data_IF_750058611347
#
_entry.id   IF_750058611347
#
_cell.length_a   1.000
_cell.length_b   1.000
_cell.length_c   1.000
_cell.angle_alpha   90.00
_cell.angle_beta   90.00
_cell.angle_gamma   90.00
#
_symmetry.space_group_name_H-M   'P 1'
#
loop_
_entity.id
_entity.type
_entity.pdbx_description
1 polymer ?
#
# COMPACT_ATOMS: atom_id res chain seq x y z
N UNK A 1 -12.12 1.20 -14.53
CA UNK A 1 -13.43 1.27 -14.64
C UNK A 1 -14.47 0.89 -13.79
N UNK A 2 -14.12 0.13 -12.70
CA UNK A 2 -15.52 -0.56 -11.53
C UNK A 2 -15.34 0.92 -11.02
N UNK A 3 -14.05 1.14 -10.28
CA UNK A 3 -14.25 2.18 -9.35
C UNK A 3 -14.92 3.37 -10.10
N UNK A 4 -14.77 3.79 -10.92
CA UNK A 4 -15.49 5.14 -11.71
C UNK A 4 -17.24 4.58 -11.82
N UNK A 5 -17.26 3.32 -12.23
CA UNK A 5 -18.85 2.66 -12.16
C UNK A 5 -19.62 2.96 -10.52
N UNK A 6 -18.33 2.35 -9.63
CA UNK A 6 -18.96 2.58 -8.24
C UNK A 6 -19.35 4.06 -8.01
N UNK A 7 -18.55 5.11 -7.68
CA UNK A 7 -18.19 6.15 -7.97
C UNK A 7 -19.42 6.94 -8.17
N UNK A 8 -19.89 7.00 -9.38
CA UNK A 8 -20.70 7.67 -10.53
C UNK A 8 -22.10 7.21 -10.53
N UNK A 9 -22.18 6.14 -10.37
CA UNK A 9 -23.78 5.34 -10.57
C UNK A 9 -24.12 4.32 -9.61
N UNK A 10 -23.51 3.95 -8.52
CA UNK A 10 -24.01 3.43 -7.45
C UNK A 10 -24.49 3.97 -5.99
N UNK A 11 -22.73 4.79 -5.77
CA UNK A 11 -22.96 5.93 -4.62
C UNK A 11 -24.26 6.80 -4.48
N UNK A 12 -24.72 7.92 -6.05
CA UNK A 12 -25.70 8.78 -5.51
C UNK A 12 -26.65 8.21 -5.48
N UNK A 13 -27.18 6.69 -5.86
CA UNK A 13 -28.60 6.22 -5.38
C UNK A 13 -28.76 4.98 -4.09
N UNK A 14 -27.55 5.20 -3.10
CA UNK A 14 -27.48 4.47 -2.12
C UNK A 14 -27.52 5.83 -0.61
N UNK A 15 -26.88 7.04 -1.21
CA UNK A 15 -26.79 8.11 -0.18
C UNK A 15 -28.32 8.32 0.35
N UNK A 16 -29.33 7.88 0.23
CA UNK A 16 -30.30 7.56 0.55
C UNK A 16 -30.91 6.75 1.40
N UNK A 17 -30.86 4.84 1.48
CA UNK A 17 -31.36 4.35 2.10
C UNK A 17 -30.65 4.01 3.15
N UNK A 18 -31.77 4.33 4.21
CA UNK A 18 -31.61 3.51 5.75
C UNK A 18 -30.79 2.08 5.60
N UNK A 19 -29.40 2.03 6.00
CA UNK A 19 -29.01 0.95 5.82
C UNK A 19 -28.83 0.01 6.66
N UNK A 20 -29.66 -1.04 6.52
CA UNK A 20 -30.32 -1.94 7.27
C UNK A 20 -28.62 -2.60 8.08
N UNK A 21 -28.99 -2.02 9.55
CA UNK A 21 -27.68 -2.99 10.94
C UNK A 21 -27.10 -3.91 10.29
N UNK A 22 -25.79 -4.19 10.13
CA UNK A 22 -25.56 -5.01 9.46
C UNK A 22 -25.09 -6.46 10.21
N UNK A 23 -25.06 -7.60 10.20
CA UNK A 23 -24.65 -8.34 11.15
C UNK A 23 -23.56 -8.77 10.70
N UNK A 24 -22.10 -8.64 12.07
CA UNK A 24 -21.39 -9.04 12.01
C UNK A 24 -20.41 -10.30 11.32
N UNK A 25 -19.45 -10.47 11.53
CA UNK A 25 -18.71 -11.95 10.98
C UNK A 25 -19.19 -12.54 12.00
N UNK A 26 -20.15 -13.57 12.07
CA UNK A 26 -20.39 -14.84 13.27
C UNK A 26 -19.85 -16.39 12.63
N UNK A 27 -19.54 -16.73 11.41
CA UNK A 27 -18.69 -17.82 10.71
C UNK A 27 -17.80 -18.14 10.65
N UNK A 28 -17.30 -18.82 11.35
CA UNK A 28 -15.77 -18.98 11.23
C UNK A 28 -15.12 -19.58 9.51
N UNK A 29 -13.82 -18.68 9.40
CA UNK A 29 -13.44 -18.37 8.19
C UNK A 29 -12.29 -18.95 8.13
N UNK A 30 -11.45 -20.03 6.75
CA UNK A 30 -10.30 -20.65 6.84
C UNK A 30 -9.70 -20.29 5.46
N UNK A 31 -9.83 -18.93 4.81
CA UNK A 31 -9.01 -18.05 4.13
C UNK A 31 -7.30 -17.93 4.44
N UNK A 32 -6.74 -18.64 3.63
CA UNK A 32 -5.23 -18.32 3.91
C UNK A 32 -4.72 -16.42 4.17
N UNK A 33 -5.48 -15.30 3.67
CA UNK A 33 -5.28 -14.30 3.60
C UNK A 33 -6.75 -14.16 4.42
N UNK A 34 -6.61 -12.78 5.42
CA UNK A 34 -7.15 -11.87 6.09
C UNK A 34 -7.07 -10.54 5.45
N UNK A 35 -7.92 -9.62 5.22
CA UNK A 35 -7.70 -8.37 4.29
C UNK A 35 -8.20 -7.20 5.09
N UNK A 36 -7.84 -6.72 6.04
CA UNK A 36 -8.15 -5.69 7.13
C UNK A 36 -8.53 -3.76 6.00
N UNK A 37 -9.72 -3.62 5.68
CA UNK A 37 -10.22 -2.37 5.36
C UNK A 37 -10.23 -2.72 3.16
N UNK A 38 -11.78 -2.28 3.19
CA UNK A 38 -11.97 -3.06 1.61
C UNK A 38 -11.91 -1.38 1.46
N UNK A 39 -10.97 -0.24 1.68
CA UNK A 39 -11.42 0.82 0.60
C UNK A 39 -10.59 0.72 -0.33
N UNK A 40 -10.13 2.16 -1.31
CA UNK A 40 -9.57 2.10 -2.67
C UNK A 40 -7.97 1.03 -1.96
N UNK A 41 -7.31 1.15 -1.39
CA UNK A 41 -6.24 0.32 -1.27
C UNK A 41 -6.49 -1.52 -1.04
N UNK A 42 -7.68 -1.82 -0.46
CA UNK A 42 -7.45 -3.27 -0.08
C UNK A 42 -8.45 -3.64 -1.09
N UNK A 43 -9.29 -2.85 -1.99
CA UNK A 43 -10.06 -3.31 -3.02
C UNK A 43 -8.84 -3.93 -4.14
N UNK A 44 -7.69 -2.64 -4.60
CA UNK A 44 -7.22 -3.40 -5.61
C UNK A 44 -5.95 -4.55 -4.96
N UNK A 45 -5.72 -4.80 -3.59
CA UNK A 45 -5.49 -6.26 -3.29
C UNK A 45 -5.81 -7.21 -3.14
N UNK A 46 -7.29 -7.07 -2.60
CA UNK A 46 -7.99 -8.04 -3.37
C UNK A 46 -8.65 -8.28 -4.71
N UNK A 47 -8.67 -7.73 -5.12
CA UNK A 47 -8.52 -8.19 -6.76
C UNK A 47 -7.88 -9.01 -7.17
N UNK A 48 -6.29 -8.37 -6.93
CA UNK A 48 -5.51 -9.09 -7.66
C UNK A 48 -5.56 -11.05 -6.94
N UNK A 49 -5.20 -10.82 -5.99
CA UNK A 49 -5.32 -12.26 -5.13
C UNK A 49 -6.98 -13.45 -5.86
N UNK A 50 -8.25 -12.53 -5.89
CA UNK A 50 -8.77 -12.81 -6.57
C UNK A 50 -9.08 -13.75 -8.16
N UNK A 51 -8.37 -12.93 -8.57
CA UNK A 51 -7.73 -13.02 -10.18
C UNK A 51 -7.32 -14.34 -9.93
N UNK A 52 -5.74 -13.99 -9.23
CA UNK A 52 -5.53 -15.42 -9.13
C UNK A 52 -5.58 -16.78 -8.43
N UNK A 53 -7.51 -17.01 -8.25
CA UNK A 53 -8.03 -17.80 -7.84
C UNK A 53 -7.47 -18.05 -5.95
N UNK A 54 -6.59 -16.83 -5.51
CA UNK A 54 -6.27 -17.18 -4.05
C UNK A 54 -8.00 -16.65 -3.15
N UNK A 55 -8.33 -17.49 -2.08
CA UNK A 55 -9.25 -17.02 -1.06
C UNK A 55 -8.63 -16.14 -0.44
N UNK A 56 -9.91 -14.82 -0.34
CA UNK A 56 -9.75 -13.99 1.15
C UNK A 56 -10.78 -14.05 1.98
N UNK A 57 -10.39 -13.57 3.31
CA UNK A 57 -11.45 -12.58 4.08
C UNK A 57 -11.21 -11.44 4.34
N UNK A 58 -12.39 -10.83 3.81
CA UNK A 58 -11.98 -9.39 4.05
C UNK A 58 -13.06 -9.14 5.26
N UNK A 59 -12.43 -8.02 5.87
CA UNK A 59 -13.21 -7.27 7.36
C UNK A 59 -13.01 -5.83 6.88
N UNK A 60 -14.22 -5.56 7.02
CA UNK A 60 -14.78 -3.58 6.42
C UNK A 60 -15.94 -2.72 7.69
N UNK A 61 -15.73 -2.04 8.56
CA UNK A 61 -16.83 -1.74 8.67
C UNK A 61 -17.32 -0.71 7.94
N UNK A 62 -17.52 -0.56 6.81
CA UNK A 62 -17.98 0.39 5.87
C UNK A 62 -19.11 0.07 5.53
N UNK A 63 -20.91 -0.08 5.92
CA UNK A 63 -21.72 -1.18 5.26
C UNK A 63 -22.23 -0.72 3.92
N UNK A 64 -22.23 0.49 3.24
CA UNK A 64 -22.11 0.70 2.07
C UNK A 64 -21.49 0.01 1.16
N UNK A 65 -20.40 0.49 1.03
CA UNK A 65 -18.92 -0.48 0.72
C UNK A 65 -19.24 -2.11 0.77
N UNK A 66 -19.25 -2.82 1.71
CA UNK A 66 -19.19 -4.11 1.94
C UNK A 66 -21.16 -4.21 0.88
N UNK A 67 -21.91 -4.05 0.70
CA UNK A 67 -22.87 -3.87 0.13
C UNK A 67 -22.59 -3.59 -1.39
N UNK A 68 -22.17 -3.32 -1.83
CA UNK A 68 -21.44 -2.69 -3.22
C UNK A 68 -20.34 -3.64 -3.68
N UNK A 69 -19.33 -4.03 -2.70
CA UNK A 69 -18.23 -5.22 -2.70
C UNK A 69 -19.47 -6.81 -3.12
N UNK A 70 -19.89 -6.69 -1.98
CA UNK A 70 -21.04 -8.19 -2.40
C UNK A 70 -21.63 -7.74 -3.61
N UNK A 71 -21.96 -6.97 -4.36
CA UNK A 71 -23.14 -7.40 -5.10
C UNK A 71 -22.08 -7.29 -6.64
N UNK A 72 -20.49 -7.48 -6.13
CA UNK A 72 -20.19 -7.28 -7.68
C UNK A 72 -19.25 -8.62 -7.51
N UNK A 73 -19.16 -9.66 -6.55
CA UNK A 73 -18.98 -10.88 -5.91
C UNK A 73 -17.73 -11.01 -4.65
N UNK A 74 -17.16 -9.84 -4.20
CA UNK A 74 -16.44 -10.05 -3.64
C UNK A 74 -16.63 -10.61 -1.68
N UNK A 75 -16.40 -11.47 -0.91
CA UNK A 75 -16.53 -12.13 0.09
C UNK A 75 -16.47 -11.19 1.20
N UNK A 76 -16.72 -9.95 1.64
CA UNK A 76 -16.32 -9.11 2.39
C UNK A 76 -17.36 -9.07 3.70
N UNK A 77 -16.89 -8.96 4.36
CA UNK A 77 -18.15 -9.62 6.19
C UNK A 77 -18.12 -8.01 6.64
N UNK A 78 -18.87 -7.59 7.43
CA UNK A 78 -19.09 -7.03 8.40
C UNK A 78 -18.20 -6.64 9.77
N UNK A 79 -17.51 -5.88 10.06
CA UNK A 79 -16.68 -5.99 11.20
C UNK A 79 -14.96 -5.06 11.63
N UNK A 80 -15.02 -4.84 12.60
CA UNK A 80 -13.78 -4.12 13.32
C UNK A 80 -12.64 -4.84 13.53
N UNK A 81 -11.80 -4.88 12.52
CA UNK A 81 -10.42 -5.52 12.54
C UNK A 81 -9.67 -5.32 13.51
N UNK A 82 -10.07 -4.11 14.73
CA UNK A 82 -9.70 -3.94 16.14
C UNK A 82 -9.91 -4.18 17.17
N UNK A 83 -10.81 -5.66 16.81
CA UNK A 83 -11.35 -6.77 17.84
C UNK A 83 -11.18 -8.29 17.36
N UNK A 84 -10.68 -8.65 18.62
CA UNK A 84 -9.87 -9.68 18.39
C UNK A 84 -10.73 -11.01 18.16
N UNK A 85 -12.48 -10.84 18.76
CA UNK A 85 -13.14 -11.71 18.51
C UNK A 85 -13.36 -12.07 16.83
N UNK A 86 -13.50 -10.83 15.84
CA UNK A 86 -13.69 -10.55 15.34
C UNK A 86 -12.25 -11.21 13.85
N UNK A 87 -11.21 -10.54 14.19
CA UNK A 87 -9.92 -11.26 13.79
C UNK A 87 -10.13 -12.95 14.18
N UNK A 88 -10.18 -13.65 14.80
CA UNK A 88 -10.34 -14.74 14.93
C UNK A 88 -11.74 -15.67 14.48
N UNK A 89 -12.59 -15.22 14.26
CA UNK A 89 -13.79 -15.39 13.23
C UNK A 89 -13.52 -15.11 12.01
N UNK A 90 -12.96 -14.47 11.55
CA UNK A 90 -12.19 -14.10 10.28
C UNK A 90 -10.86 -15.48 9.78
N UNK A 91 -10.92 -15.90 10.45
CA UNK A 91 -9.78 -16.97 10.43
C UNK A 91 -8.12 -16.62 10.50
N UNK A 92 -7.90 -15.38 11.06
CA UNK A 92 -6.73 -14.68 11.49
C UNK A 92 -5.88 -16.00 12.22
N UNK A 93 -6.21 -17.02 13.00
CA UNK A 93 -5.34 -18.13 13.68
C UNK A 93 -4.55 -18.98 12.43
N UNK A 94 -5.68 -19.17 11.71
CA UNK A 94 -5.03 -20.29 10.76
C UNK A 94 -4.58 -19.66 9.31
N UNK A 95 -4.80 -18.25 9.07
CA UNK A 95 -4.31 -17.55 7.79
C UNK A 95 -2.80 -17.57 7.94
N UNK A 96 -1.88 -17.22 6.68
CA UNK A 96 -0.63 -16.98 6.29
C UNK A 96 -0.51 -15.44 6.68
N UNK A 97 -1.36 -14.62 6.33
CA UNK A 97 -1.35 -13.32 5.93
C UNK A 97 -1.94 -12.62 6.23
N UNK A 98 -2.10 -11.04 6.98
CA UNK A 98 -2.58 -10.79 7.39
C UNK A 98 -2.51 -9.35 6.23
N UNK A 99 -3.78 -8.83 5.52
CA UNK A 99 -2.72 -7.53 4.69
C UNK A 99 -3.92 -6.13 5.81
N UNK A 100 -3.43 -5.13 6.59
CA UNK A 100 -3.93 -3.77 7.01
C UNK A 100 -3.87 -2.73 5.93
N UNK A 101 -4.65 -2.33 5.66
CA UNK A 101 -5.05 -2.05 4.28
C UNK A 101 -6.50 -0.61 5.06
N UNK A 102 -6.76 -0.59 6.49
CA UNK A 102 -7.12 0.82 7.05
C UNK A 102 -6.67 2.15 6.45
N UNK A 103 -8.19 3.17 6.74
CA UNK A 103 -7.23 4.43 6.38
C UNK A 103 -6.28 5.05 7.61
N UNK A 104 -7.23 4.93 8.64
CA UNK A 104 -6.69 5.30 10.28
C UNK A 104 -5.36 4.96 10.67
N UNK A 105 -4.47 5.55 10.97
CA UNK A 105 -3.43 5.36 11.55
C UNK A 105 -3.52 4.77 12.71
N UNK A 106 -4.51 5.04 14.05
CA UNK A 106 -4.22 4.14 15.15
C UNK A 106 -4.83 3.10 15.11
N UNK A 107 -6.24 2.36 14.27
CA UNK A 107 -6.47 1.69 14.01
C UNK A 107 -5.83 0.36 13.48
N UNK A 108 -4.68 1.27 12.02
CA UNK A 108 -3.76 0.20 11.60
C UNK A 108 -2.73 -0.39 12.64
N UNK A 109 -2.52 0.35 13.30
CA UNK A 109 -0.83 0.62 14.63
C UNK A 109 -1.84 -0.48 15.77
N UNK A 110 -3.44 -0.54 15.70
CA UNK A 110 -3.77 -1.57 17.10
C UNK A 110 -3.51 -2.64 16.22
N UNK A 111 -4.33 -2.83 14.96
CA UNK A 111 -4.62 -4.34 14.26
C UNK A 111 -3.43 -5.22 14.42
N UNK A 112 -2.11 -4.20 14.18
CA UNK A 112 -0.57 -4.77 13.68
C UNK A 112 -0.59 -5.52 15.39
N UNK A 113 -0.49 -4.88 16.25
CA UNK A 113 -0.50 -5.07 17.74
C UNK A 113 -1.03 -6.01 18.14
N UNK A 114 -2.03 -5.97 17.80
CA UNK A 114 -2.98 -7.36 18.09
C UNK A 114 -2.87 -8.51 17.62
N UNK A 115 -2.82 -8.39 15.99
CA UNK A 115 -2.17 -9.66 15.65
C UNK A 115 -0.75 -10.25 15.86
N UNK A 116 0.16 -9.55 16.08
CA UNK A 116 1.27 -9.87 16.63
C UNK A 116 1.36 -10.45 17.81
N UNK A 117 0.23 -9.79 18.99
CA UNK A 117 0.29 -10.27 20.37
C UNK A 117 -0.50 -11.58 20.38
N UNK A 118 -1.55 -12.35 19.24
CA UNK A 118 -2.51 -13.09 19.50
C UNK A 118 -2.37 -14.19 18.05
N UNK A 119 -1.56 -13.79 16.99
CA UNK A 119 -1.44 -14.30 16.08
C UNK A 119 0.03 -14.43 15.31
N UNK A 120 0.96 -14.85 16.13
CA UNK A 120 2.44 -14.43 15.47
C UNK A 120 2.80 -15.88 14.26
N UNK A 121 2.01 -16.23 14.02
CA UNK A 121 2.52 -16.84 12.45
C UNK A 121 2.10 -16.18 11.68
N UNK A 122 0.76 -15.34 11.43
CA UNK A 122 1.05 -14.02 10.66
C UNK A 122 2.03 -13.09 9.97
N UNK A 123 1.98 -13.36 9.13
CA UNK A 123 3.20 -12.42 7.84
C UNK A 123 2.22 -10.97 7.55
N UNK A 124 2.63 -10.10 8.26
CA UNK A 124 1.79 -8.59 8.17
C UNK A 124 2.51 -7.84 7.04
N UNK A 125 1.47 -7.46 6.10
CA UNK A 125 1.42 -6.66 4.68
C UNK A 125 0.62 -5.03 4.98
N UNK A 126 1.32 -4.57 5.60
CA UNK A 126 0.47 -2.99 6.12
C UNK A 126 1.26 -2.27 5.23
N UNK A 127 -0.62 -1.27 4.73
CA UNK A 127 -0.19 0.40 3.85
C UNK A 127 0.20 1.36 4.91
N UNK A 128 1.27 1.92 4.58
CA UNK A 128 1.36 3.64 5.82
C UNK A 128 1.37 4.27 4.45
N UNK A 129 -0.10 5.10 5.43
CA UNK A 129 -0.48 6.97 4.89
C UNK A 129 0.33 7.21 4.78
N UNK A 130 1.27 7.66 5.27
CA UNK A 130 2.65 8.52 5.61
C UNK A 130 4.01 8.37 6.09
N UNK A 131 5.49 8.79 6.13
CA UNK A 131 6.34 8.63 6.70
C UNK A 131 6.58 8.09 8.18
N UNK A 132 5.51 8.87 8.59
CA UNK A 132 5.81 8.63 10.48
C UNK A 132 4.65 7.28 10.65
N UNK A 133 3.60 7.04 9.80
CA UNK A 133 3.39 5.67 10.00
C UNK A 133 3.78 4.56 9.52
N UNK A 134 4.77 4.65 8.51
CA UNK A 134 5.87 3.90 8.19
C UNK A 134 6.80 3.58 9.30
N UNK A 135 7.16 4.12 9.55
CA UNK A 135 8.25 4.24 11.05
C UNK A 135 7.61 3.76 12.19
N UNK A 136 6.38 4.12 12.70
CA UNK A 136 5.72 3.48 13.61
C UNK A 136 5.45 2.01 13.63
N UNK A 137 5.17 1.48 12.05
CA UNK A 137 5.16 0.19 11.52
C UNK A 137 5.97 -0.61 11.71
N UNK A 138 7.24 -0.33 11.36
CA UNK A 138 8.86 -0.48 10.93
C UNK A 138 8.90 -0.99 12.91
N UNK A 139 8.62 0.24 13.71
CA UNK A 139 8.97 0.20 15.42
C UNK A 139 8.20 -1.14 15.63
N UNK A 140 7.65 -1.67 15.12
CA UNK A 140 6.54 -3.08 15.63
C UNK A 140 7.19 -3.92 14.87
N UNK A 141 8.43 -3.69 13.86
CA UNK A 141 8.61 -5.12 13.40
C UNK A 141 7.86 -5.39 12.25
N UNK A 142 6.98 -4.51 11.18
CA UNK A 142 6.49 -5.42 10.45
C UNK A 142 7.26 -5.07 9.14
N UNK A 143 7.60 -5.75 8.81
CA UNK A 143 8.93 -6.00 7.61
C UNK A 143 8.56 -5.57 5.93
N UNK A 144 6.53 -6.10 5.56
CA UNK A 144 6.69 -5.41 3.98
C UNK A 144 5.38 -4.23 4.93
N UNK A 145 5.85 -3.13 4.56
CA UNK A 145 5.24 -1.70 4.66
C UNK A 145 5.73 -1.05 3.50
N UNK A 146 4.59 -0.92 2.73
CA UNK A 146 3.76 -0.70 1.56
C UNK A 146 3.71 1.13 1.60
N UNK A 147 3.93 2.19 1.44
CA UNK A 147 3.23 3.60 1.08
C UNK A 147 2.45 3.98 0.17
N UNK A 148 1.07 3.77 0.25
CA UNK A 148 0.10 4.68 -0.58
C UNK A 148 0.25 4.70 -1.63
N UNK A 149 1.44 6.11 -1.53
CA UNK A 149 1.60 7.07 -2.80
C UNK A 149 2.66 6.96 -3.52
N UNK A 150 3.59 6.26 -3.24
CA UNK A 150 4.97 6.03 -3.46
C UNK A 150 4.77 5.65 -4.97
N UNK A 151 4.57 4.45 -5.23
CA UNK A 151 4.35 3.87 -6.18
C UNK A 151 3.80 4.13 -7.73
N UNK A 152 2.60 4.95 -6.97
CA UNK A 152 1.91 5.82 -8.37
C UNK A 152 2.08 7.17 -8.52
N UNK A 153 2.83 7.37 -7.63
CA UNK A 153 3.86 9.02 -7.53
C UNK A 153 4.49 9.19 -8.72
N UNK A 154 5.39 7.54 -8.44
CA UNK A 154 6.98 7.46 -9.05
C UNK A 154 6.42 7.19 -10.67
N UNK A 155 5.22 6.31 -10.94
CA UNK A 155 4.79 6.29 -12.04
C UNK A 155 4.40 7.67 -13.14
N UNK A 156 3.96 8.61 -11.83
CA UNK A 156 3.23 9.55 -12.93
C UNK A 156 4.66 10.51 -13.35
N UNK A 157 5.85 10.51 -12.21
CA UNK A 157 7.35 11.59 -12.74
C UNK A 157 7.76 10.51 -13.72
N UNK A 158 7.77 9.39 -14.02
CA UNK A 158 7.72 8.74 -15.24
C UNK A 158 7.17 9.06 -16.49
N UNK A 159 6.12 9.77 -16.52
CA UNK A 159 5.04 9.96 -17.25
C UNK A 159 5.63 11.37 -17.84
N UNK A 160 5.69 11.93 -17.16
CA UNK A 160 6.47 13.49 -16.82
C UNK A 160 7.67 13.72 -17.68
N UNK A 161 8.22 12.62 -17.45
CA UNK A 161 9.59 12.78 -18.25
C UNK A 161 10.11 12.15 -19.45
N UNK A 162 8.95 11.38 -20.01
CA UNK A 162 8.51 10.71 -21.01
C UNK A 162 7.66 12.02 -22.06
N UNK A 163 7.16 12.74 -21.56
CA UNK A 163 6.76 14.36 -22.00
C UNK A 163 7.19 14.89 -22.10
N UNK A 164 8.21 15.13 -21.39
CA UNK A 164 9.92 15.79 -22.27
C UNK A 164 10.66 15.61 -22.65
N UNK A 165 10.16 14.73 -23.84
CA UNK A 165 11.32 13.75 -24.40
C UNK A 165 12.21 12.86 -24.24
N UNK A 166 12.30 12.51 -22.92
CA UNK A 166 13.15 11.09 -22.58
C UNK A 166 12.62 9.94 -23.17
N UNK A 167 13.08 9.03 -23.36
CA UNK A 167 13.75 7.73 -24.37
C UNK A 167 12.22 6.96 -22.78
N UNK A 168 11.47 6.26 -23.45
CA UNK A 168 11.02 5.66 -22.46
C UNK A 168 11.28 4.45 -21.36
N UNK A 169 12.64 3.91 -22.12
CA UNK A 169 13.49 2.87 -21.50
C UNK A 169 13.99 3.76 -20.41
N UNK A 170 14.96 4.62 -21.01
CA UNK A 170 16.07 5.72 -20.01
C UNK A 170 14.91 6.14 -18.96
N UNK A 171 13.92 6.33 -18.88
CA UNK A 171 12.66 7.62 -18.12
C UNK A 171 12.41 5.91 -16.84
N UNK A 172 12.34 4.84 -17.45
CA UNK A 172 11.67 4.03 -16.73
C UNK A 172 13.16 2.99 -16.09
N UNK A 173 14.53 3.13 -16.44
CA UNK A 173 15.55 2.98 -15.82
C UNK A 173 15.67 3.92 -14.31
N UNK A 174 15.43 5.76 -14.93
CA UNK A 174 15.95 6.68 -13.83
C UNK A 174 14.61 6.48 -13.03
N UNK A 175 13.42 6.16 -12.95
CA UNK A 175 12.36 5.70 -11.99
C UNK A 175 13.00 4.62 -11.25
N UNK A 176 13.29 3.55 -11.67
CA UNK A 176 13.70 2.32 -11.07
C UNK A 176 14.86 2.86 -9.92
N UNK A 177 15.99 3.34 -10.25
CA UNK A 177 17.15 4.26 -9.78
C UNK A 177 16.60 4.83 -8.23
N UNK A 178 15.97 5.75 -8.85
CA UNK A 178 15.53 6.61 -7.45
C UNK A 178 14.51 5.78 -6.92
N UNK A 179 13.64 4.69 -6.67
CA UNK A 179 12.66 3.85 -6.39
C UNK A 179 13.66 3.00 -5.43
N UNK A 180 15.46 2.46 -5.86
CA UNK A 180 16.11 1.92 -4.73
C UNK A 180 16.43 2.98 -3.89
N UNK A 181 17.37 3.82 -4.40
CA UNK A 181 17.69 4.71 -3.36
C UNK A 181 16.79 5.51 -2.02
N UNK A 182 15.66 5.79 -2.64
CA UNK A 182 14.69 6.00 -1.70
C UNK A 182 14.18 4.90 -0.84
N UNK A 183 14.31 3.90 -1.11
CA UNK A 183 13.69 2.59 -0.22
C UNK A 183 15.23 2.69 0.77
N UNK A 184 16.40 2.42 0.11
CA UNK A 184 17.39 2.29 0.85
C UNK A 184 17.77 3.60 1.97
N UNK A 185 17.41 4.70 1.43
CA UNK A 185 17.69 6.52 2.37
C UNK A 185 16.06 6.08 3.66
N UNK A 186 15.23 5.51 3.14
CA UNK A 186 13.86 4.93 3.98
C UNK A 186 14.59 4.06 5.15
N UNK A 187 15.19 3.12 5.19
CA UNK A 187 16.43 2.09 6.00
C UNK A 187 17.00 2.90 6.90
N UNK A 188 17.92 3.39 6.09
CA UNK A 188 18.69 4.90 6.82
C UNK A 188 18.38 5.77 8.04
N UNK A 189 17.14 6.37 7.65
CA UNK A 189 16.35 7.14 8.16
C UNK A 189 15.46 6.83 9.26
N UNK A 190 14.83 5.52 9.40
CA UNK A 190 14.67 4.80 10.47
C UNK A 190 14.85 5.14 11.58
N UNK A 191 16.49 4.83 11.97
CA UNK A 191 16.67 4.68 13.58
C UNK A 191 17.03 6.15 13.61
N UNK A 192 16.54 7.08 12.96
CA UNK A 192 16.79 8.35 13.95
C UNK A 192 15.68 9.14 13.36
N UNK A 193 14.63 8.66 13.12
CA UNK A 193 13.03 9.71 12.48
C UNK A 193 12.72 10.01 13.94
N UNK A 194 12.97 10.20 15.01
CA UNK A 194 12.95 10.58 16.23
C UNK A 194 13.86 12.09 16.60
N UNK A 195 15.08 11.85 16.11
CA UNK A 195 16.03 12.85 15.94
C UNK A 195 15.83 13.83 14.65
N UNK A 196 14.95 14.79 14.87
CA UNK A 196 15.36 16.18 13.75
C UNK A 196 16.69 16.40 13.01
N UNK A 197 17.79 16.57 13.56
CA UNK A 197 18.78 17.33 13.36
C UNK A 197 19.61 15.98 13.00
N UNK A 198 19.49 14.68 13.23
CA UNK A 198 20.09 13.39 12.77
C UNK A 198 19.51 13.28 10.97
N UNK A 199 17.85 13.61 11.23
CA UNK A 199 17.17 13.53 10.20
C UNK A 199 17.42 14.42 8.75
N UNK A 200 17.65 15.69 9.33
CA UNK A 200 18.35 16.63 8.22
C UNK A 200 19.61 16.18 7.50
N UNK A 201 20.03 15.49 8.14
CA UNK A 201 21.89 15.63 7.90
C UNK A 201 21.63 14.31 7.54
N UNK A 202 21.13 13.14 7.25
CA UNK A 202 20.81 12.47 6.45
C UNK A 202 19.99 12.36 5.09
N UNK A 203 18.79 13.15 5.16
CA UNK A 203 18.08 13.89 4.27
C UNK A 203 18.98 14.67 2.81
N UNK A 204 19.60 15.10 3.74
CA UNK A 204 20.50 15.99 2.52
C UNK A 204 21.64 15.70 2.57
N UNK A 205 22.20 14.81 3.27
CA UNK A 205 23.48 13.75 2.69
C UNK A 205 22.78 12.55 0.85
N UNK A 206 21.38 12.40 1.48
CA UNK A 206 20.93 11.12 0.17
C UNK A 206 20.94 11.99 -0.94
N UNK A 207 19.96 13.09 -0.67
CA UNK A 207 19.35 13.68 -1.26
C UNK A 207 21.17 14.54 -2.56
N UNK A 208 22.01 14.82 -1.81
CA UNK A 208 23.23 15.33 -2.54
C UNK A 208 24.34 13.66 -3.48
N UNK A 209 24.03 12.85 -2.33
CA UNK A 209 24.42 11.56 -3.52
C UNK A 209 23.48 11.15 -4.38
N UNK A 210 22.47 10.65 -4.25
CA UNK A 210 21.15 11.19 -5.67
C UNK A 210 21.82 12.07 -6.75
N UNK A 211 21.58 13.13 -6.57
CA UNK A 211 21.72 14.27 -7.33
C UNK A 211 23.67 13.90 -7.98
N UNK A 212 24.12 13.58 -7.62
CA UNK A 212 25.55 13.59 -8.09
C UNK A 212 25.72 11.62 -8.85
N UNK A 213 24.79 10.58 -8.24
CA UNK A 213 24.45 9.51 -9.21
C UNK A 213 23.90 9.44 -10.65
N UNK A 214 22.87 10.61 -10.25
CA UNK A 214 21.98 10.69 -11.56
C UNK A 214 23.06 12.55 -13.07
N UNK A 215 24.29 12.83 -12.16
CA UNK A 215 24.39 13.60 -13.08
C UNK A 215 25.60 12.85 -13.55
N UNK A 216 26.42 12.28 -13.49
CA UNK A 216 27.25 11.27 -13.48
C UNK A 216 26.93 10.22 -14.80
N UNK A 217 25.36 9.48 -14.04
CA UNK A 217 25.17 8.72 -15.70
C UNK A 217 24.66 9.53 -16.79
N UNK A 218 23.92 10.88 -16.25
CA UNK A 218 23.98 11.55 -17.59
C UNK A 218 24.72 12.43 -18.43
N UNK A 219 25.99 12.06 -17.76
CA UNK A 219 27.71 12.16 -18.51
C UNK A 219 27.46 11.47 -19.23
N UNK A 220 27.50 10.16 -18.71
CA UNK A 220 28.42 8.83 -19.23
C UNK A 220 26.90 8.37 -20.57
N UNK A 221 26.30 8.59 -20.00
CA UNK A 221 24.82 8.44 -21.27
C UNK A 221 25.21 9.49 -22.33
N UNK A 222 25.94 10.61 -22.32
CA UNK A 222 26.15 11.60 -23.64
C UNK A 222 27.37 11.18 -24.10
N UNK A 223 27.99 10.58 -23.44
CA UNK A 223 29.48 10.18 -24.06
C UNK A 223 28.98 8.95 -24.86
N UNK A 224 28.22 8.05 -24.25
CA UNK A 224 27.82 6.81 -25.32
C UNK A 224 27.06 7.03 -26.47
N UNK A 225 26.14 8.15 -26.53
CA UNK A 225 25.76 8.82 -27.81
C UNK A 225 26.77 8.46 -29.17
N UNK A 226 26.61 7.90 -30.52
CA UNK A 226 27.60 7.45 -31.02
C UNK A 226 27.45 9.08 -31.58
N UNK A 227 28.59 10.12 -32.04
CA UNK A 227 28.62 10.99 -32.80
C UNK A 227 27.86 10.93 -34.82
N UNK A 228 26.83 10.98 -35.13
CA UNK A 228 25.56 10.84 -35.48
C UNK A 228 26.46 10.42 -37.07
N UNK A 229 25.81 9.70 -37.30
CA UNK A 229 25.73 9.49 -38.86
C UNK A 229 24.68 10.42 -39.59
N UNK A 230 25.18 11.87 -39.22
CA UNK A 230 24.75 12.79 -40.87
C UNK A 230 25.13 12.24 -42.29
N UNK A 231 24.44 11.96 -42.74
CA UNK A 231 24.56 11.49 -44.21
C UNK A 231 23.11 11.03 -44.49
#
# INVERSE_FOLDING_TARGET
LILVAVDRLLLPRYAHCDVPAMEEISEQQEAPIVIAGFGRYGQIVGRLLTAEGIATTVLDHDAEMIEVARNIGYRVFYGDATRLDLLRTAGAATAKVLVVAVDDVEQSLEIVDLAQAHFPQLQIVARARDVTHWNQLRDRNVMLVERELFESSLRSARSVLELLGHEPHAARQTAMRFRQHNLELFEKLHPHYKDNSKLIAVIKQGRQQLEEQMAQERAEQAQRRPHGWDR
#
